data_IF_580063416392
#
_entry.id   IF_580063416392
#
_cell.length_a   1.000
_cell.length_b   1.000
_cell.length_c   1.000
_cell.angle_alpha   90.00
_cell.angle_beta   90.00
_cell.angle_gamma   90.00
#
_symmetry.space_group_name_H-M   'P 1'
#
loop_
_entity.id
_entity.type
_entity.pdbx_description
1 polymer ?
#
# COMPACT_ATOMS: atom_id res chain seq x y z
N UNK A 1 -2.67 2.65 -3.40
CA UNK A 1 -3.32 1.54 -2.14
C UNK A 1 -2.49 1.05 -1.15
N UNK A 2 -3.12 1.78 0.63
CA UNK A 2 -2.82 1.54 1.63
C UNK A 2 -2.01 0.05 2.07
N UNK A 3 -1.00 -0.49 2.07
CA UNK A 3 -1.28 -1.85 2.52
C UNK A 3 0.32 -2.09 4.26
N UNK A 4 -0.35 -2.75 5.14
CA UNK A 4 0.88 -3.21 5.97
C UNK A 4 1.88 -3.29 5.09
N UNK A 5 2.91 -3.44 5.73
CA UNK A 5 4.52 -3.75 5.01
C UNK A 5 4.73 -5.01 5.10
N UNK A 6 4.08 -5.81 5.79
CA UNK A 6 4.23 -7.10 6.26
C UNK A 6 2.98 -7.80 4.97
N UNK A 7 2.51 -7.35 4.25
CA UNK A 7 1.25 -7.99 3.62
C UNK A 7 1.97 -7.71 2.17
N UNK A 8 3.61 -6.86 1.99
CA UNK A 8 3.67 -6.62 0.53
C UNK A 8 4.05 -8.10 -0.09
N UNK A 9 4.30 -9.55 0.35
CA UNK A 9 4.66 -10.42 0.07
C UNK A 9 3.55 -11.11 -1.16
N UNK A 10 2.66 -10.48 -0.31
CA UNK A 10 1.32 -11.04 -1.07
C UNK A 10 0.62 -10.26 -2.38
N UNK A 11 1.73 -9.64 -2.25
CA UNK A 11 1.52 -8.80 -3.36
C UNK A 11 1.91 -9.49 -4.78
N UNK A 12 3.25 -10.32 -4.70
CA UNK A 12 3.71 -10.97 -5.62
C UNK A 12 2.99 -11.85 -6.15
N UNK A 13 2.06 -11.93 -5.49
CA UNK A 13 1.13 -13.30 -6.39
C UNK A 13 0.03 -12.29 -6.93
N UNK A 14 -0.06 -10.93 -6.69
CA UNK A 14 -0.89 -9.88 -7.68
C UNK A 14 -0.19 -9.77 -9.20
N UNK A 15 -1.15 -10.49 -10.23
CA UNK A 15 -0.97 -10.08 -11.78
C UNK A 15 -0.36 -8.81 -12.35
N UNK A 16 1.02 -8.63 -12.85
CA UNK A 16 1.65 -7.27 -13.30
C UNK A 16 0.44 -6.25 -14.03
N UNK A 17 -0.54 -6.68 -14.51
CA UNK A 17 -1.50 -5.80 -15.19
C UNK A 17 -2.14 -4.82 -14.65
N UNK A 18 -2.50 -5.45 -12.96
CA UNK A 18 -2.86 -4.81 -11.97
C UNK A 18 -1.89 -4.11 -11.20
N UNK A 19 -0.62 -4.63 -10.90
CA UNK A 19 -0.09 -3.59 -10.67
C UNK A 19 0.70 -2.73 -11.01
N UNK A 20 1.09 -2.44 -12.29
CA UNK A 20 0.89 -1.55 -13.45
C UNK A 20 0.02 -0.14 -13.42
N UNK A 21 -1.18 -0.33 -12.81
CA UNK A 21 -2.43 0.93 -12.77
C UNK A 21 -2.01 1.53 -11.04
N UNK A 22 -2.10 0.95 -9.99
CA UNK A 22 -1.69 0.85 -9.01
C UNK A 22 -0.55 1.51 -8.30
N UNK A 23 -0.45 2.57 -7.47
CA UNK A 23 0.27 2.81 -6.40
C UNK A 23 0.55 2.64 -5.18
N UNK A 24 1.50 1.53 -4.37
CA UNK A 24 1.39 1.21 -3.20
C UNK A 24 1.54 1.63 -2.30
N UNK A 25 1.51 1.86 -1.28
CA UNK A 25 1.67 2.78 -0.19
C UNK A 25 2.22 2.16 1.16
N UNK A 26 2.93 1.51 1.40
CA UNK A 26 3.40 0.31 2.19
C UNK A 26 3.47 1.16 3.55
N UNK A 27 3.11 0.77 4.78
CA UNK A 27 2.84 1.25 5.88
C UNK A 27 3.20 0.29 7.34
N UNK A 28 3.84 0.75 8.27
CA UNK A 28 3.99 -0.22 9.30
C UNK A 28 3.10 0.01 10.53
N UNK A 29 3.15 1.74 10.95
CA UNK A 29 1.53 2.33 12.10
C UNK A 29 0.61 2.86 11.75
N UNK A 30 -0.44 2.99 12.33
CA UNK A 30 -1.64 3.81 12.10
C UNK A 30 -1.63 5.32 11.36
N UNK A 31 -0.42 5.84 11.90
CA UNK A 31 0.35 7.20 11.75
C UNK A 31 0.28 7.49 10.45
N UNK A 32 1.15 6.96 9.79
CA UNK A 32 1.43 6.78 8.73
C UNK A 32 0.18 6.91 7.83
N UNK A 33 -0.75 5.96 7.27
CA UNK A 33 -2.34 5.92 7.03
C UNK A 33 -2.85 7.17 7.69
N UNK A 34 -2.69 8.15 8.82
CA UNK A 34 -3.71 9.18 9.09
C UNK A 34 -3.23 10.27 8.04
N UNK A 35 -1.48 10.64 7.77
CA UNK A 35 -0.84 11.63 7.07
C UNK A 35 -1.06 11.18 5.56
N UNK A 36 -1.07 10.00 5.09
CA UNK A 36 -1.42 9.95 3.66
C UNK A 36 -2.92 9.95 3.70
N UNK A 37 -3.93 10.02 4.18
CA UNK A 37 -5.15 9.82 3.98
C UNK A 37 -6.17 10.71 4.27
N UNK A 38 -5.69 11.61 5.18
CA UNK A 38 -5.95 12.84 5.84
C UNK A 38 -5.03 14.19 6.00
N UNK A 39 -4.08 14.39 5.38
CA UNK A 39 -3.80 15.76 4.23
C UNK A 39 -4.34 16.85 4.67
N UNK A 40 -3.63 17.91 5.76
CA UNK A 40 -4.50 19.41 5.81
C UNK A 40 -4.97 19.73 4.44
#
# INVERSE_FOLDING_TARGET
IIIPKQNLRDLDEIPDHIKKGIEFHPVERFEEVLALALPD
#
